data_IF_737168578848
#
_entry.id   IF_737168578848
#
_cell.length_a   1.000
_cell.length_b   1.000
_cell.length_c   1.000
_cell.angle_alpha   90.00
_cell.angle_beta   90.00
_cell.angle_gamma   90.00
#
_symmetry.space_group_name_H-M   'P 1'
#
loop_
_entity.id
_entity.type
_entity.pdbx_description
1 polymer ?
#
# COMPACT_ATOMS: atom_id res chain seq x y z
N UNK A 1 -21.46 -31.65 -18.31
CA UNK A 1 -21.09 -32.47 -17.09
C UNK A 1 -20.81 -31.23 -16.73
N UNK A 2 -20.85 -30.96 -15.22
CA UNK A 2 -21.62 -29.57 -14.39
C UNK A 2 -20.21 -29.55 -13.49
N UNK A 3 -20.14 -28.38 -13.47
CA UNK A 3 -18.42 -28.20 -12.21
C UNK A 3 -18.74 -28.71 -11.04
N UNK A 4 -17.84 -29.46 -10.35
CA UNK A 4 -17.88 -29.47 -9.08
C UNK A 4 -16.98 -28.33 -8.20
N UNK A 5 -17.53 -27.70 -7.15
CA UNK A 5 -16.81 -26.58 -6.06
C UNK A 5 -16.82 -27.40 -5.06
N UNK A 6 -15.45 -27.33 -4.39
CA UNK A 6 -14.74 -27.79 -3.37
C UNK A 6 -15.51 -27.17 -1.69
N UNK A 7 -14.80 -25.57 -2.08
CA UNK A 7 -15.63 -25.18 -1.22
C UNK A 7 -14.86 -23.57 -1.67
N UNK A 8 -15.90 -22.48 -0.82
CA UNK A 8 -15.44 -20.90 -1.06
C UNK A 8 -15.65 -20.18 0.20
N UNK A 9 -15.00 -19.51 0.90
CA UNK A 9 -15.30 -18.89 1.98
C UNK A 9 -15.05 -17.38 1.46
N UNK A 10 -16.17 -16.37 1.85
CA UNK A 10 -16.68 -14.78 1.58
C UNK A 10 -16.27 -14.24 3.12
N UNK A 11 -14.72 -13.43 3.30
CA UNK A 11 -15.21 -12.65 4.48
C UNK A 11 -15.18 -11.30 4.07
N UNK A 12 -15.54 -10.56 5.01
CA UNK A 12 -15.94 -8.97 4.96
C UNK A 12 -14.43 -8.75 4.93
N UNK A 13 -13.76 -7.78 3.78
CA UNK A 13 -12.53 -7.28 4.02
C UNK A 13 -12.68 -5.84 3.35
N UNK A 14 -12.12 -4.61 3.45
CA UNK A 14 -12.26 -3.16 3.49
C UNK A 14 -13.91 -2.85 3.52
N UNK A 15 -14.24 -2.74 4.63
CA UNK A 15 -15.57 -2.26 5.57
C UNK A 15 -15.42 -0.43 4.61
N UNK A 16 -14.79 0.40 4.14
CA UNK A 16 -14.69 1.95 3.56
C UNK A 16 -15.10 2.08 2.80
N UNK A 17 -16.09 1.69 2.21
CA UNK A 17 -16.69 1.48 0.36
C UNK A 17 -18.27 1.30 0.94
N UNK A 18 -19.10 2.31 0.86
CA UNK A 18 -20.05 2.72 0.96
C UNK A 18 -20.87 1.65 -0.28
N UNK A 19 -21.13 0.48 0.08
CA UNK A 19 -22.59 -0.24 -1.37
C UNK A 19 -22.22 0.05 -2.66
N UNK A 20 -20.58 -0.36 -2.86
CA UNK A 20 -19.79 0.23 -4.41
C UNK A 20 -19.89 -1.39 -5.45
N UNK A 21 -20.39 -1.60 -6.09
CA UNK A 21 -19.54 -2.17 -7.15
C UNK A 21 -18.73 -3.35 -6.46
N UNK A 22 -18.48 -4.71 -6.65
CA UNK A 22 -17.33 -5.47 -6.10
C UNK A 22 -15.75 -5.39 -6.99
N UNK A 23 -15.02 -5.43 -5.93
CA UNK A 23 -13.73 -4.68 -6.10
C UNK A 23 -12.76 -6.12 -6.86
N UNK A 24 -12.52 -5.64 -7.89
CA UNK A 24 -11.49 -6.79 -8.56
C UNK A 24 -9.70 -6.49 -7.74
N UNK A 25 -9.03 -7.20 -7.15
CA UNK A 25 -7.41 -6.73 -6.53
C UNK A 25 -6.70 -6.54 -7.89
N UNK A 26 -6.11 -5.53 -8.03
CA UNK A 26 -5.05 -5.25 -9.41
C UNK A 26 -3.63 -5.74 -8.77
N UNK A 27 -3.17 -4.72 -7.51
CA UNK A 27 -2.28 -4.94 -7.37
C UNK A 27 -1.87 -5.11 -5.53
N UNK A 28 -0.79 -5.57 -5.42
CA UNK A 28 -0.70 -5.49 -3.35
C UNK A 28 1.21 -5.90 -3.31
N UNK A 29 1.00 -5.12 -2.55
CA UNK A 29 2.99 -5.20 -2.57
C UNK A 29 3.09 -5.19 -1.13
N UNK A 30 4.41 -5.71 -0.53
CA UNK A 30 4.70 -5.67 0.76
C UNK A 30 6.45 -4.39 0.34
N UNK A 31 6.05 -3.37 0.15
CA UNK A 31 7.57 -2.61 -0.53
C UNK A 31 8.75 -2.25 0.54
N UNK A 32 9.55 -3.08 -0.11
CA UNK A 32 11.02 -3.49 0.49
C UNK A 32 11.00 -4.35 1.50
N UNK A 33 10.15 -5.40 1.07
CA UNK A 33 10.44 -6.81 1.22
C UNK A 33 11.14 -7.51 0.55
N UNK A 34 11.63 -8.55 0.52
CA UNK A 34 13.29 -9.13 0.02
C UNK A 34 11.67 -10.35 -0.86
N UNK A 35 11.37 -10.62 0.07
CA UNK A 35 10.15 -12.29 0.46
C UNK A 35 8.65 -11.65 -0.01
N UNK A 36 7.99 -12.75 -0.81
CA UNK A 36 6.74 -13.16 -1.01
C UNK A 36 6.20 -13.30 0.58
N UNK A 37 4.61 -11.96 1.06
CA UNK A 37 4.25 -12.55 2.14
C UNK A 37 2.59 -12.61 2.17
N UNK A 38 2.44 -13.68 2.67
CA UNK A 38 1.15 -14.64 2.41
C UNK A 38 0.81 -15.91 4.04
N UNK A 39 0.07 -16.73 4.04
CA UNK A 39 -0.17 -17.26 5.33
C UNK A 39 1.21 -18.44 5.41
N UNK A 40 1.38 -18.81 6.36
CA UNK A 40 1.11 -18.35 7.64
C UNK A 40 0.97 -16.65 8.72
N UNK A 41 1.67 -16.33 7.99
CA UNK A 41 1.70 -14.64 8.33
C UNK A 41 0.60 -13.84 8.30
N UNK A 42 0.09 -13.77 6.96
CA UNK A 42 -1.34 -13.39 6.71
C UNK A 42 -2.63 -14.75 7.10
N UNK A 43 -2.94 -14.42 7.83
CA UNK A 43 -3.90 -15.21 8.06
C UNK A 43 -5.54 -15.24 7.01
N UNK A 44 -5.44 -14.30 5.98
CA UNK A 44 -6.06 -13.93 4.87
C UNK A 44 -5.83 -14.33 3.61
N UNK A 45 -4.08 -15.40 3.75
CA UNK A 45 -3.55 -15.65 3.04
C UNK A 45 -3.64 -14.87 1.42
N UNK A 46 -3.30 -13.45 2.09
CA UNK A 46 -3.25 -12.26 0.78
C UNK A 46 -2.01 -12.48 0.48
N UNK A 47 -1.71 -12.23 -0.79
CA UNK A 47 -0.50 -12.21 -1.44
C UNK A 47 0.21 -10.43 -1.33
N UNK A 48 0.87 -10.97 -0.63
CA UNK A 48 1.57 -9.25 -0.60
C UNK A 48 3.26 -9.61 -1.64
N UNK A 49 2.95 -9.10 -3.03
CA UNK A 49 4.18 -9.23 -3.80
C UNK A 49 5.22 -8.60 -3.19
N UNK A 50 6.39 -8.83 -3.49
CA UNK A 50 7.52 -8.19 -3.71
C UNK A 50 7.66 -7.01 -4.91
N UNK A 51 8.17 -5.59 -4.56
CA UNK A 51 8.27 -4.88 -5.51
C UNK A 51 9.66 -3.92 -5.80
N UNK A 52 10.18 -3.88 -6.60
CA UNK A 52 11.34 -3.45 -7.01
C UNK A 52 10.89 -2.08 -8.23
N UNK A 53 11.77 -1.08 -7.97
CA UNK A 53 11.80 -0.15 -9.19
C UNK A 53 12.80 0.48 -9.43
N UNK A 54 13.93 1.06 -10.13
CA UNK A 54 14.38 1.72 -10.23
C UNK A 54 14.09 3.42 -9.48
N UNK A 55 14.88 3.80 -9.23
CA UNK A 55 14.87 5.05 -8.34
C UNK A 55 13.94 4.94 -6.81
N UNK A 56 14.25 3.60 -5.88
CA UNK A 56 13.76 3.28 -4.87
C UNK A 56 14.82 2.59 -4.31
N UNK A 57 14.89 2.67 -2.90
CA UNK A 57 16.06 1.98 -2.27
C UNK A 57 15.03 0.92 -0.65
N UNK A 58 14.89 0.12 -0.69
CA UNK A 58 14.47 -0.39 0.67
C UNK A 58 15.14 0.37 1.53
N UNK A 59 14.49 -0.04 2.56
CA UNK A 59 14.88 0.45 4.08
C UNK A 59 14.20 0.11 4.76
N UNK A 60 14.96 -1.16 6.02
CA UNK A 60 14.55 -2.09 6.79
C UNK A 60 14.27 -1.37 8.26
N UNK A 61 13.59 -1.30 8.83
CA UNK A 61 12.63 -1.10 9.60
C UNK A 61 13.90 -1.31 11.26
N UNK A 62 14.28 -0.22 12.02
CA UNK A 62 15.10 -0.67 12.99
C UNK A 62 14.68 -1.10 14.31
N UNK A 63 13.12 -1.06 14.14
CA UNK A 63 12.12 -1.83 15.31
C UNK A 63 11.90 -3.49 14.62
N UNK A 64 11.53 -4.02 15.76
CA UNK A 64 11.53 -5.51 15.35
C UNK A 64 10.06 -5.99 15.34
N UNK A 65 9.38 -4.66 15.58
CA UNK A 65 7.68 -4.99 15.12
C UNK A 65 6.94 -3.62 15.09
N UNK A 66 5.89 -3.16 14.08
CA UNK A 66 5.13 -2.17 13.86
C UNK A 66 4.00 -2.55 14.89
N UNK A 67 3.02 -1.52 15.73
CA UNK A 67 1.66 -1.73 16.00
C UNK A 67 0.44 -1.24 14.64
N UNK A 68 -0.05 -2.28 14.58
CA UNK A 68 -1.05 -2.59 13.16
C UNK A 68 -2.39 -2.78 13.87
N UNK A 69 -2.49 -1.88 14.86
CA UNK A 69 -3.62 -2.55 15.42
C UNK A 69 -4.65 -1.32 15.12
N UNK A 70 -4.27 0.01 14.74
CA UNK A 70 -4.97 1.12 14.11
C UNK A 70 -4.99 1.25 12.82
N UNK A 71 -4.62 -0.05 12.05
CA UNK A 71 -5.22 -0.59 10.48
C UNK A 71 -6.71 -1.33 10.46
N UNK A 72 -7.40 -1.03 9.43
CA UNK A 72 -8.64 -1.27 9.37
C UNK A 72 -9.08 -2.87 8.32
N UNK A 73 -8.16 -2.70 8.30
CA UNK A 73 -7.92 -3.95 6.84
C UNK A 73 -6.64 -5.20 7.58
N UNK A 74 -6.65 -5.16 8.59
CA UNK A 74 -5.47 -6.00 9.41
C UNK A 74 -4.79 -6.35 8.69
N UNK A 75 -3.26 -5.61 8.70
CA UNK A 75 -2.27 -5.43 7.84
C UNK A 75 -1.08 -6.23 8.56
N UNK A 76 -1.02 -7.49 8.13
CA UNK A 76 0.76 -8.29 8.86
C UNK A 76 1.43 -7.45 9.10
N UNK A 77 1.72 -7.51 10.03
CA UNK A 77 3.46 -6.30 10.86
C UNK A 77 4.26 -6.94 9.98
N UNK A 78 4.43 -8.14 9.33
CA UNK A 78 5.53 -8.36 8.20
C UNK A 78 5.53 -7.88 7.51
N UNK A 79 4.60 -6.74 6.60
CA UNK A 79 4.39 -6.03 5.43
C UNK A 79 5.24 -4.36 5.99
N UNK A 80 4.77 -4.47 7.46
CA UNK A 80 5.59 -3.37 7.57
C UNK A 80 7.04 -3.22 8.60
N UNK A 81 7.46 -4.52 8.22
CA UNK A 81 9.10 -4.62 8.61
C UNK A 81 9.81 -3.66 7.49
N UNK A 82 9.57 -3.25 6.27
CA UNK A 82 10.36 -2.58 5.91
C UNK A 82 9.49 -1.74 4.90
N UNK A 83 10.17 -0.39 4.25
CA UNK A 83 9.77 0.41 3.63
C UNK A 83 10.35 0.39 2.44
N UNK A 84 9.97 1.47 1.53
CA UNK A 84 11.07 2.19 0.33
C UNK A 84 11.33 3.63 0.38
N UNK A 85 12.09 3.97 -0.35
CA UNK A 85 12.91 5.78 0.14
C UNK A 85 13.05 6.03 -1.34
N UNK A 86 12.63 6.65 -2.00
CA UNK A 86 13.34 7.61 -2.96
C UNK A 86 14.61 7.98 -3.00
N UNK A 87 15.38 7.94 -3.88
CA UNK A 87 16.75 8.44 -3.88
C UNK A 87 17.10 9.83 -3.55
N UNK A 88 16.05 10.49 -3.99
CA UNK A 88 16.35 12.28 -3.33
C UNK A 88 15.02 12.49 -3.20
N UNK A 89 15.00 13.78 -2.21
CA UNK A 89 14.20 14.02 -1.72
C UNK A 89 13.28 14.85 -3.08
N UNK A 90 13.96 15.48 -4.38
CA UNK A 90 12.96 16.03 -5.60
C UNK A 90 12.64 15.10 -6.12
N UNK A 91 12.79 13.41 -6.20
CA UNK A 91 11.90 12.48 -6.57
C UNK A 91 10.48 12.35 -5.93
N UNK A 92 9.73 11.82 -6.96
CA UNK A 92 8.41 11.29 -6.77
C UNK A 92 8.35 9.79 -6.82
N UNK A 93 7.73 8.87 -6.34
CA UNK A 93 7.06 7.64 -6.40
C UNK A 93 5.69 7.67 -6.59
N UNK A 94 5.74 7.15 -8.40
CA UNK A 94 4.55 6.98 -8.90
C UNK A 94 3.86 5.75 -8.76
N UNK A 95 2.74 6.13 -8.55
CA UNK A 95 1.88 4.44 -8.20
C UNK A 95 1.50 3.60 -8.96
N UNK A 96 2.00 2.18 -9.41
CA UNK A 96 2.08 1.56 -10.47
C UNK A 96 1.05 1.35 -11.20
N UNK A 97 0.50 1.92 -11.90
CA UNK A 97 -1.00 1.43 -12.68
C UNK A 97 -0.86 0.82 -14.07
N UNK A 98 0.01 0.30 -14.58
CA UNK A 98 0.51 -0.29 -15.67
C UNK A 98 -0.98 -1.76 -16.25
N UNK A 99 -1.41 -2.30 -15.24
CA UNK A 99 -2.51 -3.29 -15.69
C UNK A 99 -3.84 -2.75 -15.05
N UNK A 100 -3.80 -1.09 -15.30
CA UNK A 100 -5.30 -0.81 -15.86
C UNK A 100 -5.21 -0.47 -16.77
N UNK A 101 -6.72 -0.44 -17.60
CA UNK A 101 -6.67 -0.05 -19.11
C UNK A 101 -6.11 1.09 -19.42
N UNK A 102 -5.50 1.11 -20.37
CA UNK A 102 -4.88 2.29 -21.49
C UNK A 102 -6.20 3.66 -21.92
N UNK A 103 -6.90 3.00 -22.19
CA UNK A 103 -8.20 3.83 -23.40
C UNK A 103 -9.25 4.45 -22.35
N UNK A 104 -9.21 4.65 -21.47
CA UNK A 104 -10.26 5.04 -20.25
C UNK A 104 -9.66 5.09 -18.92
N UNK A 105 -9.78 6.09 -18.12
CA UNK A 105 -9.71 5.43 -16.84
C UNK A 105 -10.75 5.20 -15.88
N UNK A 106 -10.53 4.17 -14.94
CA UNK A 106 -11.29 3.29 -14.46
C UNK A 106 -11.41 4.30 -13.12
N UNK A 107 -12.39 4.09 -12.05
CA UNK A 107 -12.36 4.30 -10.80
C UNK A 107 -11.26 3.05 -10.33
N UNK A 108 -10.47 3.72 -8.88
CA UNK A 108 -9.58 2.91 -8.29
C UNK A 108 -9.90 3.29 -6.43
N UNK A 109 -10.11 2.14 -6.13
CA UNK A 109 -9.15 2.16 -4.39
C UNK A 109 -7.85 1.77 -4.38
N UNK A 110 -7.28 3.06 -3.86
CA UNK A 110 -6.03 2.40 -2.97
C UNK A 110 -6.05 2.77 -1.65
N UNK A 111 -5.22 1.57 -1.01
CA UNK A 111 -5.29 2.02 0.17
C UNK A 111 -3.87 1.75 0.36
N UNK A 112 -2.70 2.31 1.26
CA UNK A 112 -1.73 2.63 1.94
C UNK A 112 -1.10 2.58 2.64
N UNK A 113 -0.50 2.26 3.16
CA UNK A 113 0.20 1.94 4.88
C UNK A 113 1.50 2.84 4.95
N UNK A 114 1.86 3.47 5.83
CA UNK A 114 3.14 3.47 6.32
C UNK A 114 3.66 3.76 7.85
N UNK A 115 4.46 3.70 7.67
CA UNK A 115 5.21 3.66 9.53
C UNK A 115 6.45 4.57 9.10
N UNK A 116 6.72 4.90 9.95
CA UNK A 116 8.54 5.78 10.31
C UNK A 116 9.74 4.29 10.54
N UNK A 117 10.51 4.29 9.84
CA UNK A 117 11.38 2.91 9.57
C UNK A 117 12.45 2.85 10.61
N UNK A 118 13.24 4.61 10.99
CA UNK A 118 14.19 4.71 11.07
C UNK A 118 13.92 5.47 12.65
N UNK A 119 14.67 5.45 13.74
CA UNK A 119 14.50 6.24 14.45
C UNK A 119 15.50 7.41 14.53
N UNK A 120 14.53 8.53 14.27
CA UNK A 120 14.98 10.19 13.46
C UNK A 120 15.00 10.59 15.23
N UNK A 121 15.73 11.89 14.84
CA UNK A 121 15.95 13.13 16.34
C UNK A 121 14.93 13.83 16.00
N UNK A 122 13.64 13.58 16.66
CA UNK A 122 12.59 14.67 16.62
C UNK A 122 12.49 16.24 16.11
N UNK A 123 13.64 16.69 16.99
CA UNK A 123 13.87 18.26 16.53
C UNK A 123 14.32 18.25 15.28
N UNK A 124 15.64 17.66 14.44
CA UNK A 124 16.01 17.68 13.90
C UNK A 124 15.98 16.88 12.23
N UNK A 125 14.90 15.76 12.04
CA UNK A 125 14.81 15.14 11.44
C UNK A 125 13.42 14.75 11.26
N UNK A 126 12.32 15.03 10.24
CA UNK A 126 10.95 14.09 10.47
C UNK A 126 10.67 14.27 8.79
N UNK A 127 10.51 12.75 8.20
CA UNK A 127 10.43 12.60 7.19
C UNK A 127 8.44 12.58 7.11
N UNK A 128 8.35 13.94 5.99
CA UNK A 128 6.76 14.29 5.55
C UNK A 128 7.18 14.52 4.19
N UNK A 129 5.79 13.63 3.10
CA UNK A 129 5.68 13.75 1.81
C UNK A 129 4.59 14.45 1.52
N UNK A 130 3.86 14.60 0.32
CA UNK A 130 2.67 14.70 -0.39
C UNK A 130 1.74 13.47 -0.93
N UNK A 131 0.96 13.77 -0.75
CA UNK A 131 0.39 12.36 -1.50
C UNK A 131 -0.09 13.40 -2.50
N UNK A 132 -0.26 12.75 -3.76
CA UNK A 132 -0.80 13.90 -5.16
C UNK A 132 -2.06 13.08 -5.97
N UNK A 133 -2.94 13.58 -6.29
CA UNK A 133 -3.55 13.55 -7.75
C UNK A 133 -3.53 14.19 -8.57
N UNK A 134 -3.46 14.27 -9.72
CA UNK A 134 -3.57 15.60 -10.58
C UNK A 134 -3.04 16.30 -10.84
N UNK A 135 -1.79 16.31 -10.14
CA UNK A 135 -0.92 17.14 -9.56
C UNK A 135 -1.54 17.90 -8.08
N UNK A 136 -2.41 18.08 -7.47
CA UNK A 136 -2.73 18.47 -6.70
C UNK A 136 -2.54 17.48 -5.12
N UNK A 137 -2.46 18.46 -4.01
CA UNK A 137 -1.68 17.97 -3.18
C UNK A 137 -2.96 17.26 -1.96
N UNK A 138 -3.63 15.98 -2.07
CA UNK A 138 -4.70 15.65 -1.39
C UNK A 138 -4.40 15.24 0.40
N UNK A 139 -3.12 14.89 0.53
CA UNK A 139 -2.95 14.42 1.61
C UNK A 139 -1.31 15.02 1.97
N UNK A 140 -1.16 15.39 3.46
CA UNK A 140 0.21 15.21 4.06
C UNK A 140 0.63 14.15 4.56
N UNK A 141 1.82 13.14 4.55
CA UNK A 141 1.88 11.82 5.99
C UNK A 141 2.87 12.73 5.99
N UNK A 142 2.79 12.13 7.70
CA UNK A 142 4.08 11.90 8.72
C UNK A 142 4.09 10.58 9.30
N UNK A 143 4.49 9.98 9.18
CA UNK A 143 4.48 8.62 9.45
C UNK A 143 5.23 8.76 10.96
N UNK A 144 3.94 8.00 11.51
CA UNK A 144 5.14 8.04 12.84
C UNK A 144 5.96 6.85 13.64
N UNK A 145 7.06 6.54 14.12
CA UNK A 145 7.92 5.72 14.37
C UNK A 145 6.97 4.08 14.99
N UNK A 146 6.99 3.50 14.34
CA UNK A 146 6.63 1.71 15.14
C UNK A 146 4.97 1.92 15.25
N UNK A 147 4.53 3.13 14.67
CA UNK A 147 3.26 2.45 14.08
C UNK A 147 2.62 3.00 12.70
N UNK A 148 1.77 2.05 12.32
CA UNK A 148 1.16 1.84 11.54
C UNK A 148 -0.09 3.21 10.81
N UNK A 149 0.40 3.60 10.06
CA UNK A 149 -0.60 4.60 9.24
C UNK A 149 -1.21 4.14 7.90
N UNK A 150 -2.61 3.64 8.31
CA UNK A 150 -3.39 3.47 6.60
C UNK A 150 -4.06 4.48 6.26
N UNK A 151 -4.21 5.02 5.17
CA UNK A 151 -4.72 5.96 4.47
C UNK A 151 -5.46 5.16 3.09
N UNK A 152 -6.37 5.81 2.93
CA UNK A 152 -7.35 4.96 2.08
C UNK A 152 -7.95 6.43 0.79
N UNK A 153 -7.94 5.86 -0.31
CA UNK A 153 -8.61 6.71 -1.60
C UNK A 153 -9.38 6.09 -2.48
N UNK A 154 -10.63 6.26 -2.32
CA UNK A 154 -11.35 5.63 -3.09
C UNK A 154 -12.54 6.12 -4.27
N UNK A 155 -11.70 7.69 -4.48
CA UNK A 155 -12.79 8.78 -5.53
C UNK A 155 -11.83 8.92 -6.52
N UNK A 156 -10.76 8.44 -6.65
CA UNK A 156 -9.70 8.63 -7.96
C UNK A 156 -9.90 7.62 -8.84
N UNK A 157 -9.47 8.37 -10.31
CA UNK A 157 -9.76 7.33 -11.64
C UNK A 157 -8.51 7.71 -12.21
N UNK A 158 -8.18 6.11 -12.62
CA UNK A 158 -6.36 5.94 -13.35
C UNK A 158 -6.45 5.17 -14.69
N UNK A 159 -5.44 5.19 -15.73
CA UNK A 159 -5.23 4.47 -16.50
C UNK A 159 -3.50 3.83 -16.47
N UNK A 160 -3.33 2.72 -17.53
CA UNK A 160 -1.98 2.48 -17.27
C UNK A 160 -1.10 3.67 -17.83
N UNK A 161 -1.87 4.92 -18.68
CA UNK A 161 -0.96 5.84 -19.24
C UNK A 161 -1.27 7.44 -18.41
N UNK A 162 -2.13 6.85 -17.52
CA UNK A 162 -1.91 8.19 -16.38
C UNK A 162 -0.30 8.62 -15.44
N UNK A 163 0.58 9.11 -16.32
CA UNK A 163 1.72 9.69 -14.66
C UNK A 163 0.42 10.69 -14.42
N UNK A 164 -0.19 10.48 -13.82
CA UNK A 164 -0.70 11.06 -12.80
C UNK A 164 -0.28 11.03 -11.02
#
# INVERSE_FOLDING_TARGET
MGHIFKAFELKYLYNQIDSSPALILNKRFAYGSSTLIRYPVDPYDRYWNIFSSNGLVSVSNSASSVDVNQTKDDVPSAVMSNAVATLSTSSNFIVDTTELPSTQEVPIYLNMYFTEVQVLNPSLDLRRFKVMVDNEVIYVVNPAYQTALETTYASITASSDSTK
#
